data_IF_264131058399
#
_entry.id   IF_264131058399
#
_cell.length_a   1.000
_cell.length_b   1.000
_cell.length_c   1.000
_cell.angle_alpha   90.00
_cell.angle_beta   90.00
_cell.angle_gamma   90.00
#
_symmetry.space_group_name_H-M   'P 1'
#
loop_
_entity.id
_entity.type
_entity.pdbx_description
1 polymer ?
#
# COMPACT_ATOMS: atom_id res chain seq x y z
N UNK A 1 -7.94 -19.98 30.69
CA UNK A 1 -8.44 -19.34 29.61
C UNK A 1 -8.54 -19.04 28.56
N UNK A 2 -8.42 -19.18 27.58
CA UNK A 2 -7.78 -18.70 26.23
C UNK A 2 -8.34 -17.16 25.85
N UNK A 3 -7.66 -16.19 25.85
CA UNK A 3 -8.26 -15.16 25.16
C UNK A 3 -9.26 -14.39 24.71
N UNK A 4 -10.38 -13.83 24.51
CA UNK A 4 -11.24 -13.55 23.81
C UNK A 4 -10.62 -13.05 22.14
N UNK A 5 -10.78 -13.72 21.24
CA UNK A 5 -10.45 -13.09 20.09
C UNK A 5 -11.30 -12.29 19.21
N UNK A 6 -10.15 -11.50 19.36
CA UNK A 6 -10.80 -10.32 18.88
C UNK A 6 -10.51 -10.17 17.43
N UNK A 7 -12.29 -10.40 16.98
CA UNK A 7 -12.69 -10.48 15.53
C UNK A 7 -12.31 -9.04 15.11
N UNK A 8 -11.17 -9.56 14.40
CA UNK A 8 -10.52 -7.47 13.82
C UNK A 8 -11.66 -7.19 12.59
N UNK A 9 -12.58 -6.61 12.75
CA UNK A 9 -13.48 -5.87 11.70
C UNK A 9 -12.60 -4.71 10.93
N UNK A 10 -12.81 -5.19 9.94
CA UNK A 10 -11.81 -3.60 9.19
C UNK A 10 -13.50 -3.29 8.23
N UNK A 11 -12.74 -1.79 8.29
CA UNK A 11 -13.68 -0.86 7.56
C UNK A 11 -12.89 -1.10 6.00
N UNK A 12 -13.76 -1.44 4.66
CA UNK A 12 -13.32 -1.36 3.66
C UNK A 12 -14.62 -0.09 3.23
N UNK A 13 -14.15 -0.44 2.25
CA UNK A 13 -14.80 1.38 0.68
C UNK A 13 -15.14 0.61 -0.27
N UNK A 14 -15.77 0.47 -0.37
CA UNK A 14 -16.21 -0.55 -2.41
C UNK A 14 -16.42 0.94 -3.05
N UNK A 15 -15.79 1.26 -4.22
CA UNK A 15 -16.23 1.94 -4.99
C UNK A 15 -16.71 2.25 -6.13
N UNK A 16 -17.39 2.28 -6.97
CA UNK A 16 -17.89 2.22 -8.15
C UNK A 16 -17.84 3.46 -9.10
N UNK A 17 -16.69 3.15 -10.37
CA UNK A 17 -16.57 4.54 -11.14
C UNK A 17 -17.93 4.85 -11.91
N UNK A 18 -18.00 6.32 -11.34
CA UNK A 18 -19.33 6.90 -12.00
C UNK A 18 -18.81 8.02 -13.25
N UNK A 19 -18.07 8.15 -13.75
CA UNK A 19 -17.50 9.20 -14.84
C UNK A 19 -16.19 8.87 -14.75
N UNK A 20 -15.23 9.75 -16.05
CA UNK A 20 -14.18 9.92 -16.38
C UNK A 20 -14.11 11.52 -17.00
N UNK A 21 -13.24 12.35 -16.37
CA UNK A 21 -13.29 13.70 -17.33
C UNK A 21 -11.82 13.42 -17.86
N UNK A 22 -11.97 14.21 -18.89
CA UNK A 22 -10.51 14.40 -19.72
C UNK A 22 -10.05 15.50 -19.97
N UNK A 23 -8.58 16.34 -19.60
CA UNK A 23 -8.50 17.80 -19.82
C UNK A 23 -6.96 17.49 -20.30
N UNK A 24 -6.77 18.40 -20.85
CA UNK A 24 -5.39 18.68 -20.67
C UNK A 24 -4.10 18.06 -20.32
N UNK A 25 -4.08 16.47 -21.20
CA UNK A 25 -3.53 15.83 -20.98
C UNK A 25 -3.04 15.03 -19.30
N UNK A 26 -4.39 14.92 -18.67
CA UNK A 26 -4.75 14.11 -17.84
C UNK A 26 -5.82 13.18 -17.60
N UNK A 27 -6.38 12.01 -17.21
CA UNK A 27 -7.13 11.47 -16.92
C UNK A 27 -7.52 11.27 -15.29
N UNK A 28 -9.05 12.01 -15.33
CA UNK A 28 -9.52 11.94 -13.92
C UNK A 28 -10.94 11.35 -13.69
N UNK A 29 -11.07 10.35 -12.95
CA UNK A 29 -11.61 9.25 -12.25
C UNK A 29 -12.94 9.65 -11.17
N UNK A 30 -14.20 9.63 -11.15
CA UNK A 30 -14.98 9.71 -10.04
C UNK A 30 -15.22 8.67 -9.98
N UNK A 31 -15.06 8.46 -8.14
CA UNK A 31 -16.01 7.85 -7.75
C UNK A 31 -16.98 7.65 -6.69
N UNK A 32 -18.04 6.35 -6.58
CA UNK A 32 -19.17 6.48 -5.53
C UNK A 32 -18.42 5.60 -4.61
N UNK A 33 -18.74 5.57 -3.03
CA UNK A 33 -18.02 4.81 -2.20
C UNK A 33 -19.01 3.94 -1.36
N UNK A 34 -19.54 2.79 -1.22
CA UNK A 34 -20.31 2.42 -0.24
C UNK A 34 -19.44 2.11 0.84
N UNK A 35 -19.37 2.26 2.31
CA UNK A 35 -18.50 1.98 3.81
C UNK A 35 -19.11 0.09 3.69
N UNK A 36 -18.37 -0.66 4.03
CA UNK A 36 -18.65 -1.56 4.30
C UNK A 36 -17.67 -2.25 5.68
N UNK A 37 -18.05 -3.49 6.31
CA UNK A 37 -17.69 -3.41 7.42
C UNK A 37 -17.37 -5.06 6.97
N UNK A 38 -16.15 -5.79 6.89
CA UNK A 38 -15.68 -7.05 6.55
C UNK A 38 -14.64 -7.52 7.51
N UNK A 39 -15.27 -8.71 8.05
CA UNK A 39 -14.47 -9.47 9.08
C UNK A 39 -13.07 -10.19 8.49
N UNK A 40 -11.94 -9.75 9.11
CA UNK A 40 -10.52 -10.31 8.75
C UNK A 40 -10.65 -11.38 9.31
N UNK A 41 -9.96 -12.69 8.44
CA UNK A 41 -9.71 -14.35 8.99
C UNK A 41 -8.61 -14.02 10.04
N UNK A 42 -8.74 -15.04 10.93
CA UNK A 42 -7.35 -15.28 11.60
C UNK A 42 -6.37 -16.06 11.24
N UNK A 43 -5.38 -15.80 11.88
CA UNK A 43 -4.29 -16.74 11.63
C UNK A 43 -4.06 -17.96 11.42
N UNK A 44 -3.78 -18.42 10.45
CA UNK A 44 -3.74 -20.09 10.02
C UNK A 44 -5.38 -20.53 9.41
N UNK A 45 -5.80 -19.24 9.55
CA UNK A 45 -7.15 -19.31 8.98
C UNK A 45 -7.30 -19.64 7.52
N UNK A 46 -8.06 -20.12 6.85
CA UNK A 46 -8.02 -20.17 4.99
C UNK A 46 -8.86 -18.60 4.64
N UNK A 47 -8.33 -18.31 3.68
CA UNK A 47 -8.91 -16.90 3.04
C UNK A 47 -10.66 -17.16 2.79
N UNK A 48 -11.34 -16.16 3.53
CA UNK A 48 -12.89 -15.96 3.25
C UNK A 48 -13.08 -15.22 1.88
N UNK A 49 -13.82 -16.44 1.26
CA UNK A 49 -14.55 -15.27 0.21
C UNK A 49 -16.07 -14.47 0.36
N UNK A 50 -15.97 -13.00 -0.02
CA UNK A 50 -17.18 -12.25 -0.06
C UNK A 50 -17.65 -11.94 -1.31
N UNK A 51 -19.39 -12.36 -1.69
CA UNK A 51 -19.69 -11.50 -3.08
C UNK A 51 -20.64 -10.31 -2.37
N UNK A 52 -20.39 -8.95 -3.38
CA UNK A 52 -20.44 -7.68 -2.82
C UNK A 52 -21.73 -7.39 -4.47
N UNK A 53 -22.75 -7.28 -4.47
CA UNK A 53 -23.79 -6.60 -6.08
C UNK A 53 -23.78 -5.21 -5.87
N UNK A 54 -23.14 -4.97 -6.96
CA UNK A 54 -22.67 -3.55 -6.85
C UNK A 54 -23.78 -2.82 -7.02
N UNK A 55 -24.70 -1.00 -6.32
CA UNK A 55 -25.88 -1.21 -5.87
C UNK A 55 -26.31 -0.16 -7.44
N UNK A 56 -24.67 0.22 -8.05
CA UNK A 56 -24.95 1.20 -9.52
C UNK A 56 -25.24 0.33 -10.86
N UNK A 57 -23.96 -0.97 -11.02
CA UNK A 57 -24.70 -1.69 -12.30
C UNK A 57 -24.99 -2.86 -11.87
N UNK A 58 -25.18 -3.22 -11.02
CA UNK A 58 -26.26 -4.94 -10.44
C UNK A 58 -24.73 -5.43 -10.79
N UNK A 59 -23.58 -5.70 -11.24
CA UNK A 59 -22.61 -6.65 -11.12
C UNK A 59 -22.19 -6.97 -9.86
N UNK A 60 -22.11 -8.56 -10.05
CA UNK A 60 -21.77 -8.89 -9.10
C UNK A 60 -20.36 -9.38 -8.66
N UNK A 61 -19.87 -9.08 -7.76
CA UNK A 61 -18.09 -8.87 -7.59
C UNK A 61 -17.61 -9.72 -6.08
N UNK A 62 -16.84 -10.95 -6.78
CA UNK A 62 -15.80 -11.71 -6.12
C UNK A 62 -14.83 -10.91 -5.50
N UNK A 63 -14.92 -11.65 -4.20
CA UNK A 63 -13.53 -11.13 -3.67
C UNK A 63 -12.89 -12.61 -2.51
N UNK A 64 -11.57 -12.30 -1.83
CA UNK A 64 -11.09 -13.08 -1.30
C UNK A 64 -10.35 -12.26 -0.07
N UNK A 65 -10.49 -12.23 0.86
CA UNK A 65 -9.75 -11.42 2.32
C UNK A 65 -9.27 -12.43 2.73
N UNK A 66 -7.76 -12.16 2.82
CA UNK A 66 -6.44 -13.04 3.58
C UNK A 66 -6.62 -12.07 4.90
N UNK A 67 -5.96 -13.35 6.17
CA UNK A 67 -5.30 -12.71 7.26
C UNK A 67 -3.67 -12.13 6.75
N UNK A 68 -3.62 -11.61 8.50
CA UNK A 68 -2.48 -10.09 8.24
C UNK A 68 -1.37 -11.24 7.94
N UNK A 69 -1.63 -12.30 8.73
CA UNK A 69 0.21 -13.56 8.18
C UNK A 69 0.50 -13.33 6.93
N UNK A 70 -0.92 -13.88 6.41
CA UNK A 70 -0.84 -14.57 4.96
C UNK A 70 -0.25 -13.05 3.93
N UNK A 71 -0.91 -11.99 4.17
CA UNK A 71 -0.76 -10.67 3.70
C UNK A 71 0.70 -10.57 3.88
N UNK A 72 0.95 -10.05 4.97
CA UNK A 72 2.75 -9.90 5.54
C UNK A 72 3.54 -10.95 4.79
N UNK A 73 3.35 -12.33 4.70
CA UNK A 73 4.37 -13.65 3.83
C UNK A 73 4.45 -13.03 2.36
N UNK A 74 3.04 -12.82 2.07
CA UNK A 74 3.21 -12.32 -0.12
C UNK A 74 3.56 -11.19 0.34
N UNK A 75 3.84 -10.25 0.70
CA UNK A 75 4.27 -8.64 0.67
C UNK A 75 6.01 -9.04 1.12
N UNK A 76 6.61 -9.98 1.83
CA UNK A 76 7.95 -10.24 1.70
C UNK A 76 8.31 -10.90 0.76
N UNK A 77 7.42 -12.03 0.00
CA UNK A 77 7.41 -12.87 -1.40
C UNK A 77 7.33 -11.78 -2.13
N UNK A 78 6.48 -11.07 -2.93
CA UNK A 78 6.79 -9.96 -3.71
C UNK A 78 8.18 -9.08 -3.70
N UNK A 79 8.28 -8.70 -2.23
CA UNK A 79 9.77 -7.92 -2.38
C UNK A 79 10.94 -8.55 -2.84
N UNK A 80 11.02 -9.89 -2.02
CA UNK A 80 11.84 -11.29 -2.52
C UNK A 80 12.33 -11.10 -3.89
N UNK A 81 11.04 -11.52 -4.45
CA UNK A 81 10.81 -11.44 -5.98
C UNK A 81 11.53 -9.95 -6.55
N UNK A 82 11.06 -8.93 -6.40
CA UNK A 82 11.47 -7.81 -7.26
C UNK A 82 13.06 -7.80 -6.87
N UNK A 83 14.23 -8.13 -5.90
CA UNK A 83 15.19 -7.72 -5.29
C UNK A 83 15.59 -8.92 -6.29
N UNK A 84 15.15 -10.61 -6.89
CA UNK A 84 15.84 -11.19 -7.64
C UNK A 84 15.80 -10.40 -8.96
N UNK A 85 14.63 -9.95 -9.25
CA UNK A 85 14.98 -9.23 -10.73
C UNK A 85 15.84 -8.18 -10.55
N UNK A 86 16.01 -7.46 -9.68
CA UNK A 86 17.34 -6.84 -9.83
C UNK A 86 18.82 -7.21 -9.90
N UNK A 87 18.72 -7.90 -8.90
CA UNK A 87 19.92 -8.91 -9.39
C UNK A 87 20.19 -9.36 -10.58
N UNK A 88 19.48 -9.87 -11.12
CA UNK A 88 19.29 -10.80 -12.44
C UNK A 88 20.08 -9.55 -13.51
N UNK A 89 18.65 -8.31 -13.45
CA UNK A 89 19.71 -7.22 -14.36
C UNK A 89 20.91 -6.73 -14.14
N UNK A 90 21.32 -6.84 -12.73
CA UNK A 90 22.83 -6.06 -12.82
C UNK A 90 23.39 -7.55 -13.26
N UNK A 91 23.03 -8.69 -13.69
CA UNK A 91 24.09 -9.92 -13.84
C UNK A 91 24.31 -9.67 -15.27
N UNK A 92 23.27 -9.13 -16.17
CA UNK A 92 22.85 -8.94 -17.31
C UNK A 92 24.02 -7.98 -17.49
N UNK A 93 24.22 -6.96 -17.35
CA UNK A 93 24.64 -5.93 -17.74
C UNK A 93 26.50 -6.14 -17.52
N UNK A 94 27.01 -7.13 -15.95
CA UNK A 94 27.66 -7.20 -16.03
C UNK A 94 28.54 -8.48 -17.02
N UNK A 95 27.65 -9.04 -17.63
CA UNK A 95 27.84 -9.75 -18.51
C UNK A 95 28.33 -9.28 -19.71
N UNK A 96 27.50 -7.89 -20.33
CA UNK A 96 27.76 -6.98 -21.04
C UNK A 96 29.30 -6.24 -21.41
N UNK A 97 29.78 -6.38 -20.13
CA UNK A 97 30.90 -5.69 -20.14
C UNK A 97 32.22 -6.40 -21.53
N UNK A 98 32.45 -7.64 -21.00
CA UNK A 98 33.04 -8.01 -21.78
C UNK A 98 33.13 -7.80 -23.18
N UNK A 99 31.90 -7.28 -23.87
CA UNK A 99 31.55 -7.17 -25.01
C UNK A 99 31.76 -6.16 -25.66
N UNK A 100 31.90 -4.97 -25.11
CA UNK A 100 32.03 -3.48 -25.23
C UNK A 100 33.49 -3.60 -25.81
N UNK A 101 34.85 -4.13 -25.33
CA UNK A 101 36.13 -3.65 -25.87
C UNK A 101 36.03 -4.70 -27.59
N UNK A 102 34.81 -5.30 -27.91
CA UNK A 102 34.86 -5.77 -29.61
C UNK A 102 34.55 -4.55 -30.59
N UNK A 103 34.88 -4.55 -32.03
CA UNK A 103 34.84 -3.54 -33.21
C UNK A 103 32.96 -3.69 -32.89
N UNK A 104 32.75 -2.17 -32.67
CA UNK A 104 30.69 -1.87 -33.02
C UNK A 104 30.47 -2.21 -34.67
N UNK A 105 31.53 -2.57 -35.63
CA UNK A 105 31.13 -2.72 -37.04
C UNK A 105 30.34 -4.08 -37.10
N UNK A 106 30.04 -5.12 -36.70
CA UNK A 106 29.85 -6.41 -36.84
C UNK A 106 28.50 -5.98 -36.31
N UNK A 107 27.72 -6.54 -36.98
CA UNK A 107 25.87 -6.31 -37.04
C UNK A 107 25.73 -7.14 -35.78
N UNK A 108 26.31 -8.39 -35.69
CA UNK A 108 26.05 -9.12 -34.58
C UNK A 108 26.15 -8.75 -33.51
N UNK A 109 26.88 -7.97 -32.86
CA UNK A 109 27.65 -7.29 -31.99
C UNK A 109 26.24 -6.24 -31.51
N UNK A 110 25.98 -5.59 -32.79
CA UNK A 110 25.24 -4.69 -32.19
C UNK A 110 23.40 -5.25 -32.48
N UNK A 111 23.16 -6.61 -32.59
CA UNK A 111 21.95 -7.17 -32.41
C UNK A 111 21.85 -7.93 -30.65
N UNK A 112 23.19 -8.30 -30.69
CA UNK A 112 23.35 -8.85 -29.06
C UNK A 112 23.11 -7.53 -28.74
N UNK A 113 23.52 -6.46 -28.37
CA UNK A 113 23.43 -5.30 -27.18
C UNK A 113 22.07 -5.12 -27.73
N UNK A 114 21.90 -4.79 -28.56
CA UNK A 114 20.28 -4.36 -28.48
C UNK A 114 19.40 -5.46 -27.55
N UNK A 115 19.28 -6.54 -27.86
CA UNK A 115 18.73 -8.10 -27.14
C UNK A 115 19.21 -7.97 -25.64
N UNK A 116 20.28 -7.12 -25.37
CA UNK A 116 20.37 -7.37 -24.22
C UNK A 116 19.75 -5.92 -23.05
N UNK A 117 19.74 -5.25 -23.77
CA UNK A 117 19.23 -3.90 -23.05
C UNK A 117 17.75 -4.10 -22.97
N UNK A 118 17.11 -4.55 -23.80
CA UNK A 118 15.73 -4.64 -23.99
C UNK A 118 15.24 -5.72 -22.94
N UNK A 119 16.36 -7.15 -22.83
CA UNK A 119 16.57 -7.87 -21.38
C UNK A 119 16.59 -7.55 -20.16
N UNK A 120 17.69 -6.36 -20.07
CA UNK A 120 17.57 -5.77 -18.82
C UNK A 120 16.67 -4.98 -18.74
N UNK A 121 15.77 -3.95 -19.37
CA UNK A 121 14.69 -3.42 -19.38
C UNK A 121 13.40 -3.65 -18.93
N UNK A 122 13.79 -4.91 -19.58
CA UNK A 122 12.39 -5.73 -18.80
C UNK A 122 12.63 -6.59 -17.62
N UNK A 123 13.43 -7.32 -16.84
CA UNK A 123 14.10 -7.21 -15.66
C UNK A 123 13.56 -6.22 -14.61
N UNK A 124 14.09 -4.84 -15.16
CA UNK A 124 13.71 -3.72 -14.31
C UNK A 124 12.35 -3.51 -14.19
N UNK A 125 11.38 -3.58 -15.26
CA UNK A 125 10.30 -3.41 -15.02
C UNK A 125 9.58 -4.21 -14.25
N UNK A 126 10.09 -5.94 -14.36
CA UNK A 126 9.70 -6.55 -13.82
C UNK A 126 9.64 -6.26 -11.98
N UNK A 127 10.95 -5.89 -11.56
CA UNK A 127 11.16 -5.09 -10.61
C UNK A 127 10.17 -4.33 -9.85
N UNK A 128 10.09 -3.67 -10.98
CA UNK A 128 9.33 -2.32 -10.24
C UNK A 128 7.39 -3.21 -10.09
N UNK A 129 7.54 -3.44 -10.98
CA UNK A 129 6.01 -4.23 -10.86
C UNK A 129 5.92 -4.87 -9.46
N UNK A 130 6.71 -5.96 -9.62
CA UNK A 130 6.55 -6.73 -8.18
C UNK A 130 6.95 -5.95 -6.89
N UNK A 131 7.69 -5.21 -7.07
CA UNK A 131 8.16 -3.77 -5.80
C UNK A 131 6.97 -3.08 -5.19
N UNK A 132 5.71 -2.94 -6.77
CA UNK A 132 4.71 -2.13 -6.49
C UNK A 132 3.58 -2.62 -5.92
N UNK A 133 3.63 -4.29 -6.43
CA UNK A 133 2.69 -4.93 -5.91
C UNK A 133 2.71 -5.18 -4.14
N UNK A 134 3.89 -5.11 -3.87
CA UNK A 134 3.73 -5.42 -2.49
C UNK A 134 3.71 -4.25 -1.78
N UNK A 135 3.56 -3.09 -2.38
CA UNK A 135 3.11 -1.82 -1.12
C UNK A 135 1.51 -1.54 -1.76
N UNK A 136 0.87 -2.27 -2.75
CA UNK A 136 -0.14 -2.53 -2.67
C UNK A 136 -1.54 -3.82 -2.41
N UNK A 137 -0.92 -4.55 -1.85
CA UNK A 137 -1.32 -5.60 -1.44
C UNK A 137 -1.70 -5.54 0.39
N UNK A 138 -3.01 -5.18 0.41
CA UNK A 138 -3.80 -4.83 1.51
C UNK A 138 -3.98 -6.17 1.74
N UNK A 139 -3.92 -7.28 1.56
CA UNK A 139 -5.04 -8.71 1.67
C UNK A 139 -5.63 -8.96 1.24
N UNK A 140 -6.67 -7.84 0.53
CA UNK A 140 -7.63 -8.33 -0.96
C UNK A 140 -7.17 -8.49 -1.88
N UNK A 141 -8.00 -9.69 -2.39
CA UNK A 141 -7.73 -10.23 -3.94
C UNK A 141 -8.89 -10.67 -4.52
N UNK A 142 -8.93 -10.25 -5.79
CA UNK A 142 -10.23 -10.69 -6.77
C UNK A 142 -10.83 -9.36 -7.48
N UNK A 143 -12.33 -9.28 -8.17
CA UNK A 143 -12.19 -8.34 -8.78
C UNK A 143 -12.75 -7.38 -8.08
N UNK A 144 -11.52 -6.09 -9.00
CA UNK A 144 -11.85 -5.00 -8.93
C UNK A 144 -10.73 -4.50 -7.18
N UNK A 145 -10.17 -5.85 -6.96
CA UNK A 145 -8.64 -4.94 -6.09
C UNK A 145 -7.46 -4.14 -5.88
N UNK A 146 -6.64 -4.29 -5.51
CA UNK A 146 -6.17 -2.57 -5.08
C UNK A 146 -5.57 -2.51 -6.50
N UNK A 147 -5.82 -2.12 -7.94
CA UNK A 147 -4.64 -2.03 -9.25
C UNK A 147 -4.75 -0.45 -9.27
N UNK A 148 -3.58 -0.06 -9.92
CA UNK A 148 -3.98 1.36 -9.72
C UNK A 148 -3.89 2.00 -11.28
N UNK A 149 -5.05 1.36 -11.86
CA UNK A 149 -5.79 1.60 -13.00
C UNK A 149 -7.27 2.05 -13.15
N UNK A 150 -7.91 2.51 -14.20
CA UNK A 150 -9.01 2.63 -14.33
C UNK A 150 -10.09 1.37 -14.36
N UNK A 151 -10.17 1.44 -13.39
CA UNK A 151 -10.80 -0.45 -12.57
C UNK A 151 -12.50 0.36 -12.45
N UNK A 152 -13.58 -0.14 -13.10
CA UNK A 152 -15.02 -0.24 -12.53
C UNK A 152 -15.33 -0.06 -11.53
N UNK A 153 -14.39 -0.87 -11.15
CA UNK A 153 -15.00 -1.55 -9.17
C UNK A 153 -13.53 -0.90 -8.73
N UNK A 154 -13.48 -0.41 -7.34
CA UNK A 154 -12.21 -0.61 -6.54
C UNK A 154 -12.76 -0.79 -4.98
N UNK A 155 -12.27 -1.80 -4.67
CA UNK A 155 -12.18 -2.06 -2.75
C UNK A 155 -10.73 -1.69 -2.41
N UNK A 156 -11.25 -0.64 -1.50
CA UNK A 156 -10.09 0.03 -0.63
C UNK A 156 -10.30 -0.71 0.81
N UNK A 157 -9.22 -0.70 1.45
CA UNK A 157 -9.19 -0.85 2.92
C UNK A 157 -9.16 0.71 3.27
N UNK A 158 -10.29 1.05 3.84
CA UNK A 158 -10.30 2.53 4.53
C UNK A 158 -9.06 2.44 5.64
N UNK A 159 -8.23 3.27 5.87
CA UNK A 159 -6.90 2.81 6.98
C UNK A 159 -7.75 3.53 8.04
N UNK A 160 -7.20 2.89 9.50
CA UNK A 160 -8.27 3.77 10.37
C UNK A 160 -7.34 5.09 10.52
N UNK A 161 -6.25 5.48 10.06
CA UNK A 161 -6.15 7.06 9.82
C UNK A 161 -6.81 7.80 9.07
N UNK A 162 -7.95 7.90 8.20
CA UNK A 162 -9.04 8.36 7.92
C UNK A 162 -10.41 8.27 8.76
N UNK A 163 -10.57 7.40 9.74
CA UNK A 163 -11.04 7.81 10.82
C UNK A 163 -10.25 8.61 11.98
N UNK A 164 -11.19 10.16 11.68
CA UNK A 164 -10.67 10.89 12.66
C UNK A 164 -9.92 10.30 13.78
N UNK A 165 -8.46 10.92 13.59
CA UNK A 165 -7.83 10.94 14.97
C UNK A 165 -8.61 11.16 16.60
N UNK A 166 -8.37 10.00 17.20
CA UNK A 166 -8.77 10.48 18.42
C UNK A 166 -8.59 11.53 18.87
N UNK A 167 -9.23 12.84 19.27
CA UNK A 167 -9.56 13.67 20.25
C UNK A 167 -8.62 13.34 21.35
N UNK A 168 -7.17 14.13 21.41
CA UNK A 168 -6.34 13.42 22.49
C UNK A 168 -6.29 14.88 22.95
N UNK A 169 -7.44 14.62 24.40
CA UNK A 169 -7.28 15.38 25.70
C UNK A 169 -6.58 15.89 26.88
N UNK A 170 -5.56 16.95 26.67
CA UNK A 170 -4.05 16.76 27.41
C UNK A 170 -4.92 16.66 28.82
N UNK A 171 -4.50 15.88 29.67
CA UNK A 171 -5.03 15.54 31.18
C UNK A 171 -4.75 16.71 32.10
N UNK A 172 -3.70 17.78 31.51
CA UNK A 172 -2.81 18.82 32.89
C UNK A 172 -4.04 19.84 32.61
N UNK A 173 -4.81 20.19 31.21
CA UNK A 173 -5.24 21.86 31.41
C UNK A 173 -6.21 21.21 30.45
N UNK A 174 -6.84 20.42 29.74
CA UNK A 174 -7.85 19.74 29.38
C UNK A 174 -8.32 20.13 27.75
N UNK A 175 -7.41 20.98 27.04
CA UNK A 175 -7.47 21.26 25.95
C UNK A 175 -7.43 20.19 24.83
N UNK A 176 -8.74 20.01 23.94
CA UNK A 176 -8.56 18.91 23.25
C UNK A 176 -7.87 19.41 21.55
N UNK A 177 -6.54 19.21 21.25
CA UNK A 177 -5.87 19.21 19.88
C UNK A 177 -6.41 18.40 19.29
N UNK A 178 -6.55 18.84 17.92
CA UNK A 178 -6.64 17.33 16.91
C UNK A 178 -5.36 17.80 16.16
N UNK A 179 -5.35 16.29 16.08
CA UNK A 179 -3.66 15.99 15.41
C UNK A 179 -3.64 15.89 14.19
N UNK A 180 -4.12 17.42 13.46
CA UNK A 180 -3.62 16.94 12.24
C UNK A 180 -1.90 16.54 12.19
N UNK A 181 -1.78 15.87 10.45
CA UNK A 181 -0.75 14.62 10.40
C UNK A 181 0.32 15.80 10.20
N UNK A 182 1.43 15.59 10.76
CA UNK A 182 2.46 16.33 10.82
C UNK A 182 3.29 16.24 9.64
N UNK A 183 3.57 17.04 8.74
CA UNK A 183 4.08 17.05 6.83
C UNK A 183 5.38 15.93 7.37
N UNK A 184 5.98 16.66 8.43
CA UNK A 184 7.60 16.21 7.86
C UNK A 184 7.79 14.86 9.14
N UNK A 185 7.12 13.99 9.42
CA UNK A 185 7.03 12.57 10.49
C UNK A 185 6.72 11.54 8.96
N UNK A 186 7.55 10.30 8.96
CA UNK A 186 7.17 9.49 7.85
C UNK A 186 6.03 9.00 8.55
N UNK A 187 5.58 8.45 7.90
CA UNK A 187 3.92 7.55 8.22
C UNK A 187 4.01 6.86 9.03
N UNK A 188 4.86 5.64 9.10
CA UNK A 188 5.37 4.58 9.98
C UNK A 188 5.96 4.83 11.12
N UNK A 189 6.72 6.33 11.25
CA UNK A 189 6.99 6.80 13.07
C UNK A 189 5.59 6.96 13.30
N UNK A 190 4.74 8.05 12.90
CA UNK A 190 3.37 8.27 13.18
C UNK A 190 2.20 7.09 13.46
N UNK A 191 2.60 6.03 12.99
CA UNK A 191 1.67 4.89 13.18
C UNK A 191 2.28 4.15 14.39
N UNK A 192 3.62 3.84 14.39
CA UNK A 192 4.38 3.54 15.83
C UNK A 192 3.91 4.21 16.90
N UNK A 193 4.20 5.69 17.37
CA UNK A 193 3.92 6.56 17.84
C UNK A 193 2.34 5.96 18.67
N UNK A 194 1.04 6.26 17.39
CA UNK A 194 0.07 5.80 18.06
C UNK A 194 -0.32 4.46 18.54
N UNK A 195 0.40 3.20 18.03
CA UNK A 195 0.19 1.95 18.11
C UNK A 195 0.79 1.93 19.98
N UNK A 196 1.74 2.69 19.69
CA UNK A 196 2.57 2.56 20.80
C UNK A 196 1.63 4.21 22.34
N UNK A 197 0.90 4.55 22.21
CA UNK A 197 0.52 5.71 23.10
C UNK A 197 0.21 5.14 24.32
N UNK A 198 0.43 3.82 24.79
CA UNK A 198 0.66 3.23 26.20
C UNK A 198 1.66 3.27 26.71
N UNK A 199 2.89 3.52 26.10
CA UNK A 199 4.10 3.28 26.26
C UNK A 199 5.24 4.42 25.49
N UNK A 200 5.02 5.06 24.87
CA UNK A 200 5.63 6.41 24.04
C UNK A 200 5.97 7.60 24.64
N UNK A 201 6.99 7.81 26.01
CA UNK A 201 7.70 9.30 26.59
C UNK A 201 7.32 10.24 25.44
N UNK A 202 7.72 9.80 23.97
CA UNK A 202 7.99 10.82 22.95
C UNK A 202 6.73 11.77 22.46
N UNK A 203 5.52 10.97 22.52
CA UNK A 203 4.10 11.50 22.43
C UNK A 203 3.85 12.67 23.61
N UNK A 204 4.08 12.01 25.40
CA UNK A 204 4.15 12.51 26.36
C UNK A 204 5.13 13.87 26.41
N UNK A 205 6.47 13.74 25.99
CA UNK A 205 7.45 15.13 25.88
C UNK A 205 6.72 15.97 24.71
N UNK A 206 6.24 15.40 23.66
CA UNK A 206 5.62 16.07 22.58
C UNK A 206 4.60 17.50 23.02
N UNK A 207 3.45 17.16 24.18
CA UNK A 207 2.64 17.56 24.81
C UNK A 207 2.67 17.88 25.41
N UNK A 208 4.12 17.82 26.45
CA UNK A 208 4.16 18.66 27.14
C UNK A 208 5.07 19.82 26.85
N UNK A 209 5.50 20.12 26.04
CA UNK A 209 6.58 21.03 25.76
C UNK A 209 5.41 22.16 24.47
N UNK A 210 4.55 21.85 23.75
CA UNK A 210 3.59 21.98 23.68
C UNK A 210 2.64 22.91 24.30
N UNK A 211 2.06 22.20 25.77
CA UNK A 211 1.31 23.15 26.37
C UNK A 211 2.11 23.90 26.90
N UNK A 212 3.78 23.78 27.38
CA UNK A 212 4.38 24.83 27.91
C UNK A 212 4.45 25.50 27.15
N UNK A 213 4.23 26.08 25.88
CA UNK A 213 4.17 27.47 24.69
C UNK A 213 2.75 27.79 25.09
N UNK A 214 2.17 27.36 25.22
CA UNK A 214 0.32 27.96 25.19
C UNK A 214 0.60 28.74 26.97
N UNK A 215 0.96 28.15 27.89
CA UNK A 215 0.87 29.12 28.97
C UNK A 215 1.93 30.28 29.23
N UNK A 216 2.70 30.27 28.06
CA UNK A 216 4.12 31.69 27.94
C UNK A 216 3.29 32.46 26.96
N UNK A 217 2.25 32.20 26.47
CA UNK A 217 1.43 33.39 26.03
C UNK A 217 0.24 34.18 26.34
#
# INVERSE_FOLDING_TARGET
MPAPAFTKVIDARFHHKVGTEYGGGYQAHTYSGTALEIERPDEGEPPRRYNLTCHECKENLSFRIYSVGTTVRRRRLWGIQALLYVALALLCIALLVPETGKSAEDPNVVAAIVVYLLGVATFFALAIFFGYKRFLDVGIAGHGSAYPGAVKHKLDQVQPDEERWPEVRCRRCGHTEQFDRHPDLPLGVQRDALIDQSRSRAVELLFQHQCQKQEQR
#
